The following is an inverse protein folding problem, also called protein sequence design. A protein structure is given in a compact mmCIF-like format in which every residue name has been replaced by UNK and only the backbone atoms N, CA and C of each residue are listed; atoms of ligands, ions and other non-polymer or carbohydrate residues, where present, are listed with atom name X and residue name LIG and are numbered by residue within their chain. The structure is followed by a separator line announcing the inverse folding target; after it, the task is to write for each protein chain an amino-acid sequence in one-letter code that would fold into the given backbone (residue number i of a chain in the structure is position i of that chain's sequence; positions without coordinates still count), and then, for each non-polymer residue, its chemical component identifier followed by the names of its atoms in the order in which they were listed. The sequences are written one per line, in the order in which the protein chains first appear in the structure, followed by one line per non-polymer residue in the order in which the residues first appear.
data_IF_663444263006
#
_entry.id   IF_663444263006
#
_cell.length_a   1.000
_cell.length_b   1.000
_cell.length_c   1.000
_cell.angle_alpha   90.00
_cell.angle_beta   90.00
_cell.angle_gamma   90.00
#
_symmetry.space_group_name_H-M   'P 1'
#
loop_
_entity.id
_entity.type
_entity.pdbx_description
1 polymer ?
#
# COMPACT_ATOMS: atom_id res chain seq x y z
N UNK A 1 -44.13 -27.65 -9.17
CA UNK A 1 -43.85 -26.87 -9.46
C UNK A 1 -43.24 -25.04 -8.38
N UNK A 2 -42.05 -25.10 -8.42
CA UNK A 2 -41.33 -23.76 -8.02
C UNK A 2 -40.57 -22.71 -9.09
N UNK A 3 -41.23 -21.78 -9.25
CA UNK A 3 -40.83 -20.84 -9.65
C UNK A 3 -39.86 -20.52 -9.49
N UNK A 4 -38.73 -20.21 -10.82
CA UNK A 4 -37.51 -19.77 -10.75
C UNK A 4 -37.59 -18.30 -9.86
N UNK A 5 -37.12 -18.57 -8.89
CA UNK A 5 -36.17 -17.09 -8.00
C UNK A 5 -34.81 -16.82 -8.24
N UNK A 6 -34.39 -17.10 -9.39
CA UNK A 6 -33.50 -16.71 -10.21
C UNK A 6 -33.79 -14.84 -10.47
N UNK A 7 -34.01 -13.56 -9.85
CA UNK A 7 -34.18 -12.51 -10.62
C UNK A 7 -32.85 -12.22 -11.49
N UNK A 8 -33.01 -12.58 -12.91
CA UNK A 8 -32.16 -12.13 -13.69
C UNK A 8 -32.48 -10.55 -13.43
N UNK A 9 -30.98 -9.96 -13.10
CA UNK A 9 -30.75 -8.57 -12.66
C UNK A 9 -31.32 -7.96 -13.94
N UNK A 10 -32.12 -7.23 -14.67
CA UNK A 10 -32.33 -6.49 -16.03
C UNK A 10 -31.40 -5.31 -16.46
N UNK A 11 -30.16 -6.66 -16.93
CA UNK A 11 -29.06 -5.64 -17.96
C UNK A 11 -29.30 -4.55 -18.08
N UNK A 12 -28.70 -3.13 -18.28
CA UNK A 12 -28.94 -2.54 -18.56
C UNK A 12 -28.03 -1.70 -19.97
N UNK A 13 -28.40 -0.84 -20.51
CA UNK A 13 -27.41 -0.52 -21.86
C UNK A 13 -26.82 0.00 -20.96
N UNK A 14 -25.15 -0.10 -21.38
CA UNK A 14 -23.84 1.08 -21.54
C UNK A 14 -24.25 2.37 -21.14
N UNK A 15 -25.03 3.08 -21.98
CA UNK A 15 -25.37 4.25 -22.46
C UNK A 15 -26.08 4.81 -21.01
N UNK A 16 -26.71 4.10 -20.19
CA UNK A 16 -27.40 4.35 -18.41
C UNK A 16 -26.13 4.50 -17.40
N UNK A 17 -24.63 3.91 -17.85
CA UNK A 17 -23.73 3.65 -16.66
C UNK A 17 -22.81 4.83 -17.62
N UNK A 18 -22.78 5.24 -18.26
CA UNK A 18 -21.79 5.92 -18.99
C UNK A 18 -21.08 6.85 -18.18
N UNK A 19 -21.99 7.84 -17.72
CA UNK A 19 -21.24 8.59 -17.11
C UNK A 19 -20.53 8.41 -15.36
N UNK A 20 -21.52 7.34 -15.26
CA UNK A 20 -20.58 6.35 -13.59
C UNK A 20 -19.58 6.10 -14.25
N UNK A 21 -19.36 5.89 -15.22
CA UNK A 21 -18.00 5.10 -16.04
C UNK A 21 -17.00 5.87 -16.27
N UNK A 22 -17.54 6.98 -16.38
CA UNK A 22 -16.52 8.17 -16.80
C UNK A 22 -16.11 8.73 -15.45
N UNK A 23 -17.06 8.97 -14.81
CA UNK A 23 -16.35 9.45 -13.26
C UNK A 23 -15.26 8.63 -12.60
N UNK A 24 -15.43 7.54 -13.04
CA UNK A 24 -14.78 6.50 -12.08
C UNK A 24 -12.83 6.60 -12.75
N UNK A 25 -13.57 6.35 -13.98
CA UNK A 25 -12.47 6.26 -15.49
C UNK A 25 -11.56 7.42 -15.12
N UNK A 26 -12.54 8.85 -15.36
CA UNK A 26 -11.34 10.15 -15.14
C UNK A 26 -11.00 10.80 -14.36
N UNK A 27 -11.87 10.69 -13.08
CA UNK A 27 -11.54 11.12 -11.74
C UNK A 27 -11.02 10.60 -10.53
N UNK A 28 -12.51 9.42 -10.27
CA UNK A 28 -11.69 8.62 -8.93
C UNK A 28 -11.02 7.95 -9.04
N UNK A 29 -10.37 6.78 -9.90
CA UNK A 29 -9.09 5.92 -10.00
C UNK A 29 -8.41 7.05 -10.33
N UNK A 30 -8.08 7.76 -11.28
CA UNK A 30 -6.65 8.68 -11.72
C UNK A 30 -6.34 9.58 -10.01
N UNK A 31 -7.38 10.31 -9.69
CA UNK A 31 -7.39 11.05 -8.16
C UNK A 31 -6.25 10.13 -7.02
N UNK A 32 -6.78 8.96 -6.59
CA UNK A 32 -6.16 7.93 -5.86
C UNK A 32 -5.26 7.59 -6.21
N UNK A 33 -4.83 6.77 -7.56
CA UNK A 33 -3.20 6.47 -8.03
C UNK A 33 -2.39 7.94 -8.01
N UNK A 34 -2.31 8.95 -8.10
CA UNK A 34 -1.71 10.05 -8.10
C UNK A 34 -1.23 10.38 -6.51
N UNK A 35 -2.49 10.28 -5.67
CA UNK A 35 -2.18 9.98 -4.19
C UNK A 35 -1.55 9.23 -3.95
N UNK A 36 -1.70 8.20 -4.34
CA UNK A 36 -0.98 7.10 -4.12
C UNK A 36 0.67 6.99 -4.57
N UNK A 37 0.68 7.33 -4.98
CA UNK A 37 2.30 7.62 -5.46
C UNK A 37 2.96 8.84 -4.94
N UNK A 38 1.85 9.93 -4.43
CA UNK A 38 2.89 10.96 -3.56
C UNK A 38 2.84 10.15 -1.82
N UNK A 39 1.75 9.08 -2.06
CA UNK A 39 2.45 8.35 -0.72
C UNK A 39 3.84 7.94 -0.58
N UNK A 40 3.69 7.30 -1.48
CA UNK A 40 5.44 6.52 -2.40
C UNK A 40 6.71 7.65 -2.00
N UNK A 41 6.35 8.70 -2.55
CA UNK A 41 7.52 9.47 -2.85
C UNK A 41 7.85 10.07 -1.13
N UNK A 42 6.51 9.88 -0.45
CA UNK A 42 6.78 10.27 0.95
C UNK A 42 7.65 9.55 2.10
N UNK A 43 7.14 8.36 1.83
CA UNK A 43 7.59 7.28 2.48
C UNK A 43 9.21 7.21 1.91
N UNK A 44 9.32 7.44 1.14
CA UNK A 44 11.25 7.78 1.02
C UNK A 44 11.75 8.51 0.77
N UNK A 45 11.13 9.90 1.44
CA UNK A 45 11.78 11.16 2.15
C UNK A 45 11.72 10.50 3.29
N UNK A 46 11.12 10.10 4.05
CA UNK A 46 11.08 10.36 5.40
C UNK A 46 11.44 9.15 5.72
N UNK A 47 12.08 8.18 4.79
CA UNK A 47 12.91 6.97 5.71
C UNK A 47 14.16 7.64 5.42
N UNK A 48 14.75 7.70 4.49
CA UNK A 48 15.74 8.93 4.36
C UNK A 48 16.13 9.88 5.06
N UNK A 49 15.34 10.58 5.42
CA UNK A 49 15.46 11.38 6.73
C UNK A 49 15.22 11.16 8.21
N UNK A 50 15.25 10.05 8.22
CA UNK A 50 15.14 8.99 9.59
C UNK A 50 13.68 9.58 10.52
N UNK A 51 12.44 10.02 9.78
CA UNK A 51 11.91 10.87 10.42
C UNK A 51 10.34 9.41 10.59
N UNK A 52 11.06 9.04 12.07
CA UNK A 52 10.14 6.87 12.00
C UNK A 52 8.52 7.80 12.14
N UNK A 53 8.28 8.68 12.96
CA UNK A 53 7.03 9.06 12.83
C UNK A 53 5.94 9.97 12.11
N UNK A 54 6.72 10.40 11.00
CA UNK A 54 6.19 10.86 9.36
C UNK A 54 6.35 9.91 8.41
N UNK A 55 7.24 8.88 8.64
CA UNK A 55 7.15 7.84 8.05
C UNK A 55 5.84 6.42 8.20
N UNK A 56 5.43 6.18 9.51
CA UNK A 56 4.20 5.00 10.22
C UNK A 56 3.06 6.10 10.08
N UNK A 57 3.08 7.67 10.13
CA UNK A 57 1.96 7.82 9.44
C UNK A 57 1.47 7.76 7.75
N UNK A 58 2.68 7.67 7.21
CA UNK A 58 2.27 7.79 5.64
C UNK A 58 2.35 6.57 4.93
N UNK A 59 2.76 5.37 6.10
CA UNK A 59 2.55 3.98 5.84
C UNK A 59 0.91 3.56 5.99
N UNK A 60 0.52 3.91 7.35
CA UNK A 60 -1.20 4.44 7.60
C UNK A 60 -1.95 4.82 6.91
N UNK A 61 -1.91 5.82 6.07
CA UNK A 61 -2.35 6.95 4.95
C UNK A 61 -2.26 6.36 3.56
N UNK A 62 -0.99 5.59 3.27
CA UNK A 62 -0.77 4.71 1.74
C UNK A 62 -1.93 3.72 2.10
N UNK A 63 -1.39 2.90 3.27
CA UNK A 63 -2.79 1.70 2.89
C UNK A 63 -4.01 1.84 3.34
N UNK A 64 -4.61 3.16 3.75
CA UNK A 64 -5.64 3.36 3.40
C UNK A 64 -6.49 4.38 2.29
N UNK A 65 -5.24 4.54 1.39
CA UNK A 65 -5.67 5.15 -0.39
C UNK A 65 -6.00 3.66 -0.88
N UNK A 66 -4.88 2.74 -0.60
CA UNK A 66 -4.93 1.50 -1.42
C UNK A 66 -6.42 0.59 -1.49
N UNK A 67 -6.91 0.77 0.52
CA UNK A 67 -8.58 0.35 0.62
C UNK A 67 -9.38 0.71 -0.48
N UNK A 68 -9.09 2.54 -0.39
CA UNK A 68 -9.63 3.19 -1.12
C UNK A 68 -9.91 3.12 -2.38
N UNK A 69 -8.89 2.37 -3.23
CA UNK A 69 -8.82 2.13 -4.31
C UNK A 69 -9.30 0.78 -4.24
N UNK A 70 -9.16 -0.02 -3.96
CA UNK A 70 -9.76 -1.63 -4.08
C UNK A 70 -11.41 -1.35 -3.67
N UNK A 71 -12.06 -0.53 -3.13
CA UNK A 71 -13.28 -0.46 -3.29
C UNK A 71 -14.48 0.59 -3.72
N UNK A 72 -13.33 1.62 -4.53
CA UNK A 72 -13.55 2.27 -5.87
C UNK A 72 -13.76 1.30 -6.91
N UNK A 73 -12.52 0.10 -7.36
CA UNK A 73 -12.66 -0.90 -8.68
C UNK A 73 -14.01 -1.90 -8.20
N UNK A 74 -14.05 -1.63 -6.81
CA UNK A 74 -15.14 -3.40 -6.70
C UNK A 74 -16.62 -2.75 -7.01
N UNK A 75 -16.89 -1.39 -6.98
CA UNK A 75 -17.43 -0.90 -6.85
C UNK A 75 -18.12 -0.31 -8.58
N UNK A 76 -17.39 0.00 -9.12
CA UNK A 76 -16.95 0.64 -10.63
C UNK A 76 -17.50 -1.01 -11.13
N UNK A 77 -16.87 -2.02 -11.03
CA UNK A 77 -16.99 -3.75 -11.10
C UNK A 77 -18.69 -3.91 -10.89
N UNK A 78 -19.12 -4.05 -9.58
CA UNK A 78 -20.55 -4.42 -9.38
C UNK A 78 -21.36 -3.29 -10.47
N UNK A 79 -21.56 -1.83 -10.35
CA UNK A 79 -22.06 -1.19 -11.21
C UNK A 79 -22.04 -1.84 -12.72
N UNK A 80 -21.15 -2.16 -13.33
CA UNK A 80 -20.48 -2.66 -14.63
C UNK A 80 -21.32 -4.04 -14.71
N UNK A 81 -21.71 -5.06 -14.07
CA UNK A 81 -22.36 -6.42 -14.03
C UNK A 81 -23.15 -6.06 -14.81
N UNK A 82 -24.26 -5.02 -14.07
CA UNK A 82 -25.84 -4.60 -14.63
C UNK A 82 -25.39 -4.40 -16.41
N UNK A 83 -24.80 -4.30 -16.45
CA UNK A 83 -24.15 -4.31 -18.53
C UNK A 83 -24.67 -5.26 -19.26
N UNK A 84 -25.25 -4.80 -20.29
CA UNK A 84 -25.52 -5.93 -21.22
C UNK A 84 -24.52 -6.33 -21.83
N UNK A 85 -24.46 -8.28 -22.25
CA UNK A 85 -22.91 -8.29 -22.72
C UNK A 85 -23.36 -7.80 -24.21
N UNK A 86 -23.93 -7.16 -25.00
CA UNK A 86 -23.48 -6.82 -26.03
C UNK A 86 -22.71 -5.76 -25.51
N UNK A 87 -22.77 -4.70 -24.43
CA UNK A 87 -22.33 -3.38 -24.66
C UNK A 87 -20.99 -3.33 -23.59
N UNK A 88 -20.33 -5.01 -23.04
CA UNK A 88 -19.35 -4.72 -22.57
C UNK A 88 -17.55 -4.66 -23.36
N UNK A 89 -18.02 -4.77 -24.43
CA UNK A 89 -16.63 -4.23 -25.42
C UNK A 89 -16.30 -2.67 -24.92
N UNK A 90 -17.04 -2.13 -25.71
CA UNK A 90 -17.24 -0.80 -25.53
C UNK A 90 -17.06 -0.14 -23.79
N UNK A 91 -17.62 -0.87 -22.90
CA UNK A 91 -17.30 -0.70 -21.72
C UNK A 91 -15.88 -0.90 -21.45
N UNK A 92 -15.22 -2.08 -21.71
CA UNK A 92 -13.93 -2.74 -21.33
C UNK A 92 -13.00 -1.63 -22.62
N UNK A 93 -13.04 -0.62 -23.24
CA UNK A 93 -12.26 -0.13 -24.04
C UNK A 93 -12.17 1.44 -23.12
N UNK A 94 -13.15 1.71 -22.22
CA UNK A 94 -13.33 2.87 -21.54
C UNK A 94 -12.63 2.63 -20.04
N UNK A 95 -12.46 1.41 -19.75
CA UNK A 95 -12.05 1.24 -18.73
C UNK A 95 -10.38 0.84 -18.95
N UNK A 96 -10.00 0.27 -19.59
CA UNK A 96 -8.80 -0.14 -20.06
C UNK A 96 -7.97 0.76 -19.73
N UNK A 97 -7.92 1.76 -19.94
CA UNK A 97 -6.41 3.06 -19.34
C UNK A 97 -6.70 3.05 -18.20
N UNK A 98 -7.50 2.78 -17.16
CA UNK A 98 -7.55 2.54 -15.68
C UNK A 98 -6.73 1.70 -15.19
N UNK A 99 -7.30 0.36 -16.27
CA UNK A 99 -6.12 -0.71 -15.71
C UNK A 99 -5.00 -0.76 -16.10
N UNK A 100 -4.70 0.05 -17.21
CA UNK A 100 -3.10 -0.01 -17.65
C UNK A 100 -1.90 1.25 -16.39
N UNK A 101 -3.05 2.43 -16.31
CA UNK A 101 -2.78 2.82 -15.08
C UNK A 101 -2.60 2.90 -13.43
N UNK A 102 -3.48 1.68 -13.33
CA UNK A 102 -3.69 1.25 -11.73
C UNK A 102 -2.36 0.11 -12.05
N UNK A 103 -2.14 -0.90 -12.90
CA UNK A 103 -1.02 -2.10 -13.03
C UNK A 103 0.31 -1.13 -13.07
N UNK A 104 0.33 0.36 -13.63
CA UNK A 104 2.25 0.92 -13.94
C UNK A 104 2.19 1.15 -12.32
N UNK A 105 1.22 1.97 -11.37
CA UNK A 105 0.95 2.62 -10.05
C UNK A 105 1.45 1.63 -9.10
N UNK A 106 0.82 -0.09 -9.18
CA UNK A 106 1.34 -0.92 -8.40
C UNK A 106 2.19 -2.00 -8.69
N UNK A 107 3.00 -1.81 -9.79
CA UNK A 107 4.25 -2.14 -10.40
C UNK A 107 5.40 -0.88 -9.58
N UNK A 108 5.08 0.08 -9.77
CA UNK A 108 6.23 1.32 -9.85
C UNK A 108 5.86 0.75 -7.75
N UNK A 109 4.77 1.30 -7.24
CA UNK A 109 4.85 1.04 -5.77
C UNK A 109 5.51 -0.06 -5.33
N UNK A 110 5.27 -1.25 -5.67
CA UNK A 110 5.77 -2.08 -5.14
C UNK A 110 7.38 -2.21 -5.62
N UNK A 111 7.85 -2.27 -6.64
CA UNK A 111 9.50 -2.01 -6.91
C UNK A 111 10.17 -0.93 -6.23
N UNK A 112 9.64 -0.21 -5.63
CA UNK A 112 10.33 1.19 -4.28
C UNK A 112 10.46 0.33 -3.60
N UNK A 113 8.81 -0.02 -3.16
CA UNK A 113 8.96 -0.51 -1.61
C UNK A 113 9.47 -2.01 -0.99
N UNK A 114 9.76 -2.53 -2.34
CA UNK A 114 10.51 -4.22 -1.88
C UNK A 114 12.22 -3.24 -1.63
N UNK A 115 12.70 -2.35 -2.21
CA UNK A 115 14.25 -2.05 -1.90
C UNK A 115 14.16 -1.00 -0.61
N UNK A 116 12.92 -0.48 -0.30
CA UNK A 116 13.08 -0.24 1.11
C UNK A 116 12.72 -0.83 1.76
N UNK A 117 11.62 -2.39 2.25
CA UNK A 117 12.03 -3.15 3.30
C UNK A 117 13.40 -3.55 3.20
N UNK A 118 14.04 -4.56 1.96
CA UNK A 118 15.66 -5.44 2.47
C UNK A 118 16.30 -4.19 2.83
N UNK A 119 16.49 -3.07 2.51
CA UNK A 119 17.26 -1.52 3.19
C UNK A 119 16.95 -1.56 4.49
N UNK A 120 16.22 -1.33 5.13
CA UNK A 120 15.44 -1.49 6.47
C UNK A 120 15.87 -2.52 7.41
N UNK A 121 15.56 -4.22 7.01
CA UNK A 121 16.30 -5.70 7.19
C UNK A 121 18.11 -5.12 7.56
N UNK A 122 18.30 -4.40 6.55
CA UNK A 122 20.23 -4.42 6.24
C UNK A 122 20.75 -3.15 7.64
N UNK A 123 20.16 -2.42 7.79
CA UNK A 123 19.75 -0.94 8.89
C UNK A 123 19.62 -1.98 10.13
N UNK A 124 18.89 -2.89 10.37
CA UNK A 124 18.50 -3.64 11.93
C UNK A 124 19.83 -4.73 11.99
N UNK A 125 20.55 -5.39 11.31
CA UNK A 125 21.98 -5.62 11.64
C UNK A 125 22.95 -5.09 12.38
N UNK A 126 23.17 -3.60 11.72
CA UNK A 126 23.94 -2.85 12.50
C UNK A 126 23.14 -2.68 13.64
N UNK A 127 22.49 -2.46 14.38
CA UNK A 127 21.68 -2.37 15.80
C UNK A 127 21.88 -3.45 16.62
N UNK A 128 23.37 -4.16 16.56
CA UNK A 128 23.69 -5.02 17.72
C UNK A 128 23.74 -4.73 18.82
N UNK A 129 22.97 -4.56 20.28
CA UNK A 129 23.92 -4.15 21.25
C UNK A 129 25.29 -4.96 21.76
N UNK A 130 26.15 -3.99 21.57
CA UNK A 130 27.64 -4.91 21.96
C UNK A 130 27.71 -5.29 23.42
N UNK A 131 26.96 -6.60 23.58
CA UNK A 131 26.78 -7.18 24.77
C UNK A 131 28.52 -7.89 25.01
N UNK A 132 28.91 -6.94 25.52
CA UNK A 132 30.71 -7.05 26.28
C UNK A 132 30.30 -8.49 26.83
N UNK A 133 31.37 -9.35 26.41
CA UNK A 133 31.42 -10.68 27.04
C UNK A 133 32.48 -10.52 28.44
N UNK A 134 31.87 -10.77 29.20
CA UNK A 134 32.27 -10.87 30.11
C UNK A 134 33.39 -11.63 30.20
N UNK A 135 34.72 -11.23 29.99
CA UNK A 135 35.68 -12.46 30.65
C UNK A 135 36.40 -11.22 31.34
N UNK A 136 37.06 -11.47 33.00
CA UNK A 136 37.80 -10.59 33.44
C UNK A 136 39.28 -10.42 32.88
N UNK A 137 40.04 -9.43 33.46
CA UNK A 137 41.12 -8.64 33.29
C UNK A 137 41.25 -7.53 33.95
N UNK A 138 41.57 -7.50 35.08
CA UNK A 138 41.78 -6.28 35.80
C UNK A 138 43.46 -5.72 34.83
N UNK A 139 43.33 -4.12 35.17
CA UNK A 139 43.99 -3.23 35.10
C UNK A 139 43.64 -1.29 35.43
N UNK A 140 43.94 -0.75 36.19
CA UNK A 140 43.84 0.50 37.31
C UNK A 140 44.64 1.43 36.15
N UNK A 141 43.85 2.38 35.96
CA UNK A 141 44.44 4.00 35.60
C UNK A 141 43.50 4.87 35.55
N UNK A 142 43.74 6.02 35.52
CA UNK A 142 42.66 7.53 36.03
C UNK A 142 42.08 8.05 34.67
N UNK A 143 41.12 8.58 34.70
CA UNK A 143 40.71 9.71 34.34
C UNK A 143 39.90 10.83 34.64
N UNK A 144 39.09 11.58 35.29
CA UNK A 144 37.76 11.97 35.47
C UNK A 144 37.25 12.58 33.98
N UNK A 145 36.41 12.18 33.50
CA UNK A 145 35.28 13.36 32.57
C UNK A 145 34.02 12.52 32.74
N UNK A 146 33.38 13.34 33.55
CA UNK A 146 31.80 13.56 33.81
C UNK A 146 30.77 13.98 32.61
N UNK A 147 30.31 13.04 32.04
CA UNK A 147 29.22 13.23 31.01
C UNK A 147 28.45 12.21 31.46
N UNK A 148 27.63 12.75 32.10
CA UNK A 148 26.31 12.04 32.65
C UNK A 148 25.31 12.65 31.83
N UNK A 149 25.02 12.13 30.59
CA UNK A 149 23.88 12.07 29.27
C UNK A 149 23.06 10.85 30.08
N UNK A 150 22.08 11.43 31.05
CA UNK A 150 21.11 9.73 31.15
C UNK A 150 20.62 9.54 30.02
N UNK A 151 21.36 7.77 29.64
CA UNK A 151 20.72 7.09 28.90
C UNK A 151 19.36 6.78 29.00
N UNK A 152 18.54 8.16 28.31
CA UNK A 152 17.07 7.49 28.06
C UNK A 152 17.26 5.76 27.43
N UNK A 153 16.75 5.14 28.42
CA UNK A 153 16.60 3.60 27.86
C UNK A 153 15.26 3.66 26.64
N UNK A 154 16.09 3.32 25.46
CA UNK A 154 15.57 3.50 24.33
C UNK A 154 14.53 2.10 24.02
N UNK A 155 13.46 2.47 24.74
CA UNK A 155 12.22 1.31 24.85
C UNK A 155 11.76 1.48 23.93
N UNK A 156 11.00 2.99 23.71
CA UNK A 156 10.25 3.19 22.59
C UNK A 156 10.84 2.73 21.61
N UNK A 157 11.89 3.26 20.72
CA UNK A 157 12.54 2.74 19.63
C UNK A 157 12.47 1.32 19.15
N UNK A 158 11.97 0.33 20.21
CA UNK A 158 12.01 -1.05 20.02
C UNK A 158 10.97 -1.41 19.38
N UNK A 159 9.91 -0.99 20.33
CA UNK A 159 8.44 -1.05 20.02
C UNK A 159 7.92 0.23 18.74
N UNK A 160 8.40 1.19 18.14
CA UNK A 160 8.18 1.71 17.68
C UNK A 160 9.05 0.92 16.13
N UNK A 161 9.74 0.72 16.55
CA UNK A 161 10.60 -0.26 14.88
C UNK A 161 9.93 -1.51 14.32
N UNK A 162 9.30 -2.14 15.64
CA UNK A 162 7.92 -3.16 15.53
C UNK A 162 6.53 -2.80 15.03
N UNK A 163 6.32 -1.85 14.95
CA UNK A 163 5.28 -1.17 14.96
C UNK A 163 5.44 -1.02 13.27
N UNK A 164 6.25 -0.24 13.33
CA UNK A 164 6.71 0.41 11.76
C UNK A 164 6.64 -1.15 10.79
N UNK A 165 7.59 -2.04 10.96
CA UNK A 165 7.73 -3.53 10.31
C UNK A 165 6.39 -3.81 10.15
N UNK A 166 5.59 -4.18 11.35
CA UNK A 166 4.35 -4.56 11.20
C UNK A 166 3.47 -3.54 9.98
N UNK A 167 3.57 -1.81 10.25
CA UNK A 167 2.72 -1.25 9.17
C UNK A 167 3.31 -1.92 7.49
N UNK A 168 4.68 -2.03 7.77
CA UNK A 168 5.17 -1.76 6.47
C UNK A 168 4.58 -3.36 5.36
N UNK A 169 4.98 -4.46 6.68
CA UNK A 169 4.19 -5.73 6.13
C UNK A 169 2.59 -5.50 5.40
N UNK A 170 2.17 -5.14 6.66
CA UNK A 170 0.40 -4.68 6.16
C UNK A 170 -0.15 -4.07 5.19
N UNK A 171 1.13 -2.76 4.88
CA UNK A 171 0.98 -2.43 3.64
C UNK A 171 1.24 -3.01 2.46
N UNK A 172 2.28 -3.72 2.46
CA UNK A 172 3.29 -4.91 1.24
C UNK A 172 1.52 -5.57 0.82
N UNK A 173 1.00 -6.58 2.15
CA UNK A 173 -0.20 -7.19 1.59
C UNK A 173 -1.34 -6.63 1.11
N UNK A 174 -1.94 -5.72 1.68
CA UNK A 174 -2.58 -4.99 0.78
C UNK A 174 -2.61 -4.45 -0.57
N UNK A 175 -1.37 -3.78 -1.00
CA UNK A 175 -0.75 -3.71 -2.21
C UNK A 175 -0.96 -5.14 -2.92
N UNK A 176 -0.54 -5.97 -2.34
CA UNK A 176 -0.79 -7.40 -3.35
C UNK A 176 -1.84 -7.91 -3.57
N UNK A 177 -3.04 -7.81 -2.42
CA UNK A 177 -4.17 -7.76 -2.76
C UNK A 177 -4.92 -7.36 -3.76
N UNK A 178 -4.65 -5.74 -4.01
CA UNK A 178 -5.11 -4.84 -5.10
C UNK A 178 -4.52 -5.32 -6.11
N UNK A 179 -3.35 -5.27 -6.54
CA UNK A 179 -2.71 -6.03 -7.75
C UNK A 179 -3.78 -7.46 -8.37
N UNK A 180 -3.99 -8.36 -7.48
CA UNK A 180 -4.56 -9.71 -7.73
C UNK A 180 -5.98 -9.66 -8.02
N UNK A 181 -7.05 -8.25 -7.66
CA UNK A 181 -7.76 -7.95 -7.85
C UNK A 181 -7.82 -7.14 -9.16
N UNK A 182 -7.04 -6.29 -9.45
CA UNK A 182 -6.64 -5.41 -10.82
C UNK A 182 -6.39 -6.74 -11.87
N UNK A 183 -5.59 -7.31 -11.62
CA UNK A 183 -5.27 -9.18 -12.43
C UNK A 183 -6.55 -9.64 -12.73
N UNK A 184 -7.75 -10.11 -11.66
CA UNK A 184 -8.71 -10.79 -12.05
C UNK A 184 -10.13 -10.60 -12.41
N UNK A 185 -9.75 -9.15 -12.53
CA UNK A 185 -11.14 -8.48 -12.66
C UNK A 185 -11.58 -8.77 -14.59
N UNK A 186 -13.19 -8.92 -14.42
CA UNK A 186 -13.43 -9.74 -16.04
C UNK A 186 -14.00 -8.90 -16.79
N UNK A 187 -13.85 -7.54 -16.38
CA UNK A 187 -14.03 -6.64 -18.05
C UNK A 187 -12.52 -6.55 -18.00
N UNK A 188 -11.44 -6.70 -17.75
CA UNK A 188 -9.95 -6.68 -17.96
C UNK A 188 -9.41 -7.86 -18.61
N UNK A 189 -10.23 -8.83 -18.43
CA UNK A 189 -9.26 -10.24 -18.69
C UNK A 189 -10.14 -10.32 -20.59
N UNK A 190 -8.95 -10.36 -21.49
CA UNK A 190 -9.24 -10.37 -23.01
C UNK A 190 -9.77 -11.74 -23.07
#
# INVERSE_FOLDING_TARGET
MSNDMFQSEQKVPYRRLEAAAQKFAKVVIPTDLERLKNHQINIEKYRRCRSWELLHKEHINAGRTVQQLRANMQDMETLFLKVKNEDIPALTKVLQPVKDMALASIGDFLEIHSKSVDELREESFFHVPNSVTEKEASYKSNSEIQIDTPFTEDVNTSESWNTLEKDLLDLNDIINEFSHLVHVSIFFTS
#
